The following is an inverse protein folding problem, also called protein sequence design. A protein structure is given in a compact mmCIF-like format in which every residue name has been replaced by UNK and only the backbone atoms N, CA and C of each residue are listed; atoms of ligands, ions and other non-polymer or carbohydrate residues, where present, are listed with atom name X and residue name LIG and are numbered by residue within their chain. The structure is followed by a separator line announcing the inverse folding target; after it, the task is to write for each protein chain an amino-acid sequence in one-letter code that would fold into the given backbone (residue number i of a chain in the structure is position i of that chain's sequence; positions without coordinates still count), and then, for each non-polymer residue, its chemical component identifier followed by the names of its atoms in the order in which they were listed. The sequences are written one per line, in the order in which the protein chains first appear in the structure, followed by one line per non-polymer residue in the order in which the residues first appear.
data_IF_956420379305
#
_entry.id   IF_956420379305
#
_cell.length_a   1.000
_cell.length_b   1.000
_cell.length_c   1.000
_cell.angle_alpha   90.00
_cell.angle_beta   90.00
_cell.angle_gamma   90.00
#
_symmetry.space_group_name_H-M   'P 1'
#
loop_
_entity.id
_entity.type
_entity.pdbx_description
1 polymer ?
#
# COMPACT_ATOMS: atom_id res chain seq x y z
N UNK A 1 -20.00 -25.20 -8.75
CA UNK A 1 -19.24 -24.82 -7.31
C UNK A 1 -18.48 -24.32 -7.88
N UNK A 2 -18.21 -22.81 -7.36
CA UNK A 2 -16.71 -21.98 -7.60
C UNK A 2 -16.34 -22.69 -6.44
N UNK A 3 -15.14 -22.63 -6.53
CA UNK A 3 -13.98 -22.38 -5.23
C UNK A 3 -12.40 -23.05 -5.70
N UNK A 4 -11.71 -22.89 -4.33
CA UNK A 4 -10.19 -23.01 -5.18
C UNK A 4 -9.67 -24.80 -4.36
N UNK A 5 -8.96 -25.02 -4.83
CA UNK A 5 -8.56 -26.52 -4.71
C UNK A 5 -6.92 -26.32 -4.36
N UNK A 6 -6.32 -26.85 -3.42
CA UNK A 6 -5.08 -27.59 -3.31
C UNK A 6 -4.59 -28.43 -4.18
N UNK A 7 -3.63 -28.45 -5.31
CA UNK A 7 -3.39 -29.67 -5.91
C UNK A 7 -2.64 -30.99 -5.42
N UNK A 8 -2.42 -31.98 -5.78
CA UNK A 8 -1.82 -33.13 -4.91
C UNK A 8 -0.29 -32.70 -4.68
N UNK A 9 0.18 -32.27 -5.77
CA UNK A 9 1.64 -31.78 -5.81
C UNK A 9 1.61 -30.41 -4.75
N UNK A 10 0.80 -29.37 -4.63
CA UNK A 10 1.13 -28.32 -3.77
C UNK A 10 1.14 -28.87 -2.36
N UNK A 11 0.31 -29.78 -2.39
CA UNK A 11 -0.10 -30.23 -0.60
C UNK A 11 1.08 -30.56 -0.52
N UNK A 12 1.43 -32.01 -1.12
CA UNK A 12 3.13 -32.49 -0.75
C UNK A 12 3.93 -31.81 -0.65
N UNK A 13 4.41 -30.35 -1.06
CA UNK A 13 5.05 -29.42 -1.18
C UNK A 13 5.25 -28.77 0.36
N UNK A 14 3.69 -28.55 0.67
CA UNK A 14 3.50 -27.69 1.86
C UNK A 14 3.56 -28.84 3.18
N UNK A 15 3.21 -29.96 3.03
CA UNK A 15 3.67 -30.74 3.76
C UNK A 15 5.19 -31.19 4.47
N UNK A 16 5.55 -31.61 2.95
CA UNK A 16 7.25 -31.21 3.17
C UNK A 16 8.15 -30.20 3.62
N UNK A 17 7.64 -28.71 3.75
CA UNK A 17 7.87 -27.84 4.56
C UNK A 17 7.64 -27.74 5.74
N UNK A 18 6.39 -28.25 6.31
CA UNK A 18 6.31 -28.14 7.44
C UNK A 18 7.04 -28.87 8.00
N UNK A 19 7.43 -30.24 7.94
CA UNK A 19 8.06 -31.07 8.65
C UNK A 19 9.65 -30.70 8.10
N UNK A 20 10.32 -30.28 6.99
CA UNK A 20 11.43 -29.64 7.01
C UNK A 20 11.99 -28.20 7.34
N UNK A 21 11.38 -27.77 7.79
CA UNK A 21 11.68 -26.05 8.30
C UNK A 21 11.60 -24.87 6.89
N UNK A 22 11.19 -25.92 5.67
CA UNK A 22 11.13 -24.35 4.65
C UNK A 22 9.78 -24.03 3.99
N UNK A 23 10.06 -23.41 2.98
CA UNK A 23 8.40 -22.53 2.26
C UNK A 23 8.30 -22.74 0.99
N UNK A 24 7.21 -23.21 0.42
CA UNK A 24 6.77 -23.15 -0.88
C UNK A 24 7.03 -21.81 -1.18
N UNK A 25 7.58 -21.42 -2.25
CA UNK A 25 7.66 -19.69 -2.83
C UNK A 25 6.16 -19.92 -3.91
N UNK A 26 5.48 -19.14 -4.01
CA UNK A 26 4.13 -19.07 -5.18
C UNK A 26 4.78 -17.55 -5.43
N UNK A 27 5.36 -17.66 -6.85
CA UNK A 27 5.94 -16.62 -7.82
C UNK A 27 4.91 -16.16 -8.75
N UNK A 28 4.32 -17.43 -9.51
CA UNK A 28 3.77 -16.86 -11.01
C UNK A 28 2.14 -17.05 -10.49
N UNK A 29 1.51 -16.59 -11.46
CA UNK A 29 -0.26 -16.90 -11.34
C UNK A 29 -0.63 -17.28 -12.78
N UNK A 30 -1.89 -17.52 -13.36
CA UNK A 30 -2.46 -18.15 -14.48
C UNK A 30 -4.03 -17.98 -14.71
N UNK A 31 -4.23 -17.44 -15.85
CA UNK A 31 -5.72 -17.29 -16.21
C UNK A 31 -5.60 -17.99 -17.21
N UNK A 32 -7.25 -19.14 -17.39
CA UNK A 32 -7.67 -19.73 -18.46
C UNK A 32 -9.11 -19.54 -18.63
N UNK A 33 -9.20 -19.91 -19.92
CA UNK A 33 -10.84 -20.32 -20.36
C UNK A 33 -11.76 -21.39 -20.25
N UNK A 34 -10.61 -22.08 -19.70
CA UNK A 34 -11.11 -23.73 -18.69
C UNK A 34 -11.20 -24.85 -19.89
N UNK A 35 -10.50 -24.13 -21.61
CA UNK A 35 -10.68 -24.81 -22.02
C UNK A 35 -11.67 -25.02 -23.56
N UNK A 36 -12.74 -23.07 -23.22
CA UNK A 36 -13.82 -23.16 -23.47
C UNK A 36 -15.04 -23.22 -23.04
N UNK A 37 -14.88 -23.91 -21.99
CA UNK A 37 -15.90 -24.70 -20.94
C UNK A 37 -15.83 -24.73 -19.47
N UNK A 38 -17.24 -24.00 -18.81
CA UNK A 38 -17.00 -24.47 -17.57
C UNK A 38 -16.31 -25.75 -16.59
N UNK A 39 -15.32 -25.77 -16.05
CA UNK A 39 -15.48 -27.01 -15.39
C UNK A 39 -15.51 -27.13 -13.64
N UNK A 40 -15.49 -28.01 -13.01
CA UNK A 40 -14.77 -28.40 -11.23
C UNK A 40 -13.21 -28.25 -11.37
N UNK A 41 -12.51 -28.25 -11.09
CA UNK A 41 -10.96 -28.36 -10.86
C UNK A 41 -11.00 -29.13 -9.65
N UNK A 42 -10.17 -30.41 -9.82
CA UNK A 42 -9.42 -31.45 -8.99
C UNK A 42 -8.11 -31.50 -8.75
N UNK A 43 -7.76 -32.14 -7.55
CA UNK A 43 -7.14 -31.63 -6.97
C UNK A 43 -5.72 -32.89 -7.42
N UNK A 44 -6.09 -33.69 -8.63
CA UNK A 44 -4.71 -34.15 -9.45
C UNK A 44 -4.48 -33.34 -10.93
N UNK A 45 -4.98 -32.34 -10.78
CA UNK A 45 -4.50 -31.19 -12.14
C UNK A 45 -2.81 -31.14 -11.67
N UNK A 46 -2.51 -30.74 -12.56
CA UNK A 46 -0.90 -29.94 -12.73
C UNK A 46 -0.38 -29.01 -13.71
N UNK A 47 -1.62 -28.43 -15.06
CA UNK A 47 -1.58 -27.08 -15.34
C UNK A 47 -3.35 -26.78 -15.78
N UNK A 48 -3.30 -25.71 -15.77
CA UNK A 48 -4.64 -25.40 -16.37
C UNK A 48 -5.38 -26.00 -17.79
N UNK A 49 -5.98 -25.94 -18.05
CA UNK A 49 -6.43 -26.42 -19.16
C UNK A 49 -6.33 -25.46 -20.83
N UNK A 50 -6.87 -24.46 -20.03
CA UNK A 50 -6.76 -23.27 -20.88
C UNK A 50 -6.36 -22.07 -20.95
N UNK A 51 -4.58 -22.49 -20.70
CA UNK A 51 -4.47 -20.72 -20.28
C UNK A 51 -4.13 -19.79 -21.14
N UNK A 52 -4.50 -18.49 -21.10
CA UNK A 52 -4.55 -17.33 -21.87
C UNK A 52 -3.57 -16.24 -21.41
N UNK A 53 -3.22 -16.59 -19.97
CA UNK A 53 -2.38 -15.51 -19.13
C UNK A 53 -1.81 -15.79 -18.41
N UNK A 54 -0.52 -15.33 -18.20
CA UNK A 54 0.57 -15.70 -16.92
C UNK A 54 1.39 -14.40 -16.67
N UNK A 55 1.40 -13.97 -15.41
CA UNK A 55 1.88 -12.42 -14.53
C UNK A 55 2.65 -13.32 -13.39
N UNK A 56 2.98 -12.30 -12.94
CA UNK A 56 3.93 -12.39 -11.37
C UNK A 56 2.39 -12.08 -10.34
N UNK A 57 2.71 -12.89 -9.11
CA UNK A 57 1.60 -12.36 -8.13
C UNK A 57 1.66 -10.92 -7.81
N UNK A 58 0.73 -10.19 -7.85
CA UNK A 58 0.19 -8.61 -7.40
C UNK A 58 0.83 -8.48 -5.82
N UNK A 59 0.04 -9.25 -4.82
CA UNK A 59 0.19 -9.07 -3.64
C UNK A 59 -0.52 -10.37 -2.73
N UNK A 60 0.03 -10.74 -1.85
CA UNK A 60 -0.47 -11.35 -1.06
C UNK A 60 -0.54 -11.12 0.42
N UNK A 61 -1.67 -11.60 1.19
CA UNK A 61 -1.80 -11.68 2.61
C UNK A 61 -2.50 -12.47 3.16
N UNK A 62 -2.17 -12.75 4.60
CA UNK A 62 -3.16 -13.40 5.56
C UNK A 62 -4.30 -12.79 5.94
N UNK A 63 -5.57 -13.25 5.24
CA UNK A 63 -7.01 -12.88 5.83
C UNK A 63 -7.18 -12.50 7.05
N UNK A 64 -7.49 -11.72 6.91
CA UNK A 64 -8.15 -10.44 8.21
C UNK A 64 -9.08 -11.61 9.17
N UNK A 65 -9.79 -12.44 8.16
CA UNK A 65 -10.86 -13.23 9.26
C UNK A 65 -10.51 -14.38 9.14
N UNK A 66 -9.72 -15.29 8.63
CA UNK A 66 -9.33 -16.68 8.73
C UNK A 66 -8.11 -16.72 8.47
N UNK A 67 -7.28 -17.00 9.92
CA UNK A 67 -5.44 -16.91 10.00
C UNK A 67 -4.97 -18.13 9.17
N UNK A 68 -5.94 -19.41 8.71
CA UNK A 68 -5.15 -20.32 7.54
C UNK A 68 -5.39 -19.65 6.27
N UNK A 69 -6.21 -18.58 5.96
CA UNK A 69 -6.63 -18.61 4.85
C UNK A 69 -5.08 -16.83 4.13
N UNK A 70 -5.24 -17.26 2.91
CA UNK A 70 -3.92 -16.54 2.32
C UNK A 70 -5.17 -15.72 1.32
N UNK A 71 -5.07 -14.15 1.11
CA UNK A 71 -6.18 -13.38 -0.33
C UNK A 71 -4.78 -13.52 -0.99
N UNK A 72 -4.53 -13.73 -2.23
CA UNK A 72 -3.67 -13.30 -3.36
C UNK A 72 -4.34 -12.83 -4.29
N UNK A 73 -3.76 -11.33 -4.54
CA UNK A 73 -4.35 -10.54 -5.63
C UNK A 73 -3.55 -10.77 -7.08
N UNK A 74 -4.41 -10.75 -7.69
CA UNK A 74 -3.86 -10.97 -9.02
C UNK A 74 -3.77 -9.91 -10.19
N UNK A 75 -3.39 -9.35 -11.01
CA UNK A 75 -3.66 -8.20 -11.59
C UNK A 75 -3.56 -8.78 -12.95
N UNK A 76 -4.56 -8.41 -14.69
CA UNK A 76 -4.14 -8.87 -15.44
C UNK A 76 -4.56 -7.12 -16.39
N UNK A 77 -3.44 -7.02 -16.73
CA UNK A 77 -3.11 -5.57 -17.51
C UNK A 77 -4.33 -5.34 -18.33
N UNK A 78 -4.53 -4.56 -18.86
CA UNK A 78 -5.44 -4.05 -19.86
C UNK A 78 -4.76 -4.11 -21.38
N UNK A 79 -3.98 -4.41 -21.60
CA UNK A 79 -3.09 -5.30 -22.85
C UNK A 79 -3.27 -6.38 -23.39
N UNK A 80 -3.97 -7.27 -22.29
CA UNK A 80 -4.49 -8.52 -21.94
C UNK A 80 -5.75 -8.25 -22.10
N UNK A 81 -6.31 -9.55 -23.01
CA UNK A 81 -8.13 -10.04 -23.09
C UNK A 81 -8.57 -10.80 -24.49
N UNK A 82 -10.02 -10.83 -24.24
CA UNK A 82 -10.63 -10.88 -25.33
C UNK A 82 -10.34 -12.91 -25.11
N UNK A 83 -10.70 -13.03 -23.75
CA UNK A 83 -11.18 -14.11 -23.17
C UNK A 83 -12.10 -13.80 -22.05
N UNK A 84 -12.92 -15.50 -21.62
CA UNK A 84 -13.87 -15.52 -20.30
C UNK A 84 -12.89 -16.24 -19.65
N UNK A 85 -12.32 -15.73 -18.17
CA UNK A 85 -11.61 -16.43 -17.46
C UNK A 85 -12.45 -17.47 -16.62
N UNK A 86 -12.49 -18.50 -16.29
CA UNK A 86 -13.22 -19.65 -15.47
C UNK A 86 -11.98 -20.51 -14.81
N UNK A 87 -11.13 -20.36 -14.97
CA UNK A 87 -10.08 -21.16 -13.94
C UNK A 87 -8.84 -19.70 -13.55
N UNK A 88 -8.17 -20.00 -12.58
CA UNK A 88 -7.11 -19.14 -12.43
C UNK A 88 -6.16 -20.67 -11.37
N UNK A 89 -5.03 -20.10 -11.69
CA UNK A 89 -3.52 -21.17 -11.42
C UNK A 89 -2.60 -20.29 -10.60
N UNK A 90 -2.27 -20.48 -9.01
CA UNK A 90 -0.77 -20.77 -8.34
C UNK A 90 0.33 -21.50 -8.79
N UNK A 91 1.47 -20.92 -9.11
CA UNK A 91 2.61 -21.78 -9.35
C UNK A 91 3.74 -21.22 -8.16
N UNK A 92 4.78 -22.49 -8.14
CA UNK A 92 5.74 -22.23 -7.48
C UNK A 92 7.57 -22.02 -8.42
N UNK A 93 8.48 -21.56 -7.79
CA UNK A 93 9.40 -21.35 -8.73
C UNK A 93 9.93 -22.09 -10.56
N UNK A 94 9.34 -23.55 -9.56
CA UNK A 94 9.61 -24.24 -10.50
C UNK A 94 8.64 -24.70 -11.38
N UNK A 95 7.31 -24.15 -11.28
CA UNK A 95 6.12 -24.04 -12.28
C UNK A 95 5.12 -25.12 -11.90
N UNK A 96 5.70 -25.54 -10.64
CA UNK A 96 4.42 -26.81 -9.97
C UNK A 96 3.02 -26.11 -9.81
N UNK A 97 1.96 -26.59 -10.50
CA UNK A 97 0.36 -26.09 -9.89
C UNK A 97 0.41 -26.40 -8.52
N UNK A 98 0.24 -25.34 -7.67
CA UNK A 98 0.29 -25.33 -6.10
C UNK A 98 -1.37 -25.63 -5.75
N UNK A 99 -2.42 -24.76 -6.44
CA UNK A 99 -3.53 -24.29 -6.36
C UNK A 99 -3.95 -23.72 -7.23
N UNK A 100 -5.26 -24.33 -7.56
CA UNK A 100 -6.37 -24.00 -8.10
C UNK A 100 -7.54 -23.64 -8.18
N UNK A 101 -8.69 -22.60 -8.54
CA UNK A 101 -9.33 -22.42 -8.58
C UNK A 101 -10.62 -21.65 -10.23
N UNK A 102 -12.10 -22.27 -9.67
CA UNK A 102 -13.10 -21.79 -11.10
C UNK A 102 -14.23 -20.44 -10.63
N UNK A 103 -13.45 -19.13 -11.16
CA UNK A 103 -14.01 -18.14 -10.42
C UNK A 103 -15.16 -18.46 -11.79
N UNK A 104 -16.53 -17.64 -10.78
CA UNK A 104 -17.50 -17.37 -12.10
C UNK A 104 -17.14 -16.60 -13.55
N UNK A 105 -17.85 -16.55 -14.24
CA UNK A 105 -17.37 -16.55 -15.96
C UNK A 105 -16.81 -15.18 -16.00
N UNK A 106 -15.69 -15.18 -16.17
CA UNK A 106 -15.69 -13.17 -15.74
C UNK A 106 -14.89 -12.73 -17.27
N UNK A 107 -15.63 -12.40 -18.09
CA UNK A 107 -15.45 -10.94 -19.00
C UNK A 107 -13.73 -10.54 -18.81
N UNK A 108 -12.68 -10.87 -19.75
CA UNK A 108 -11.62 -9.74 -19.70
C UNK A 108 -11.94 -9.31 -21.11
N UNK A 109 -11.99 -8.07 -21.09
CA UNK A 109 -12.25 -7.67 -22.42
C UNK A 109 -10.73 -7.03 -22.94
N UNK A 110 -10.61 -6.89 -25.12
CA UNK A 110 -9.60 -6.86 -25.34
C UNK A 110 -10.09 -5.67 -25.83
N UNK A 111 -8.17 -4.95 -25.67
CA UNK A 111 -8.08 -3.14 -26.38
C UNK A 111 -8.52 -2.92 -27.63
N UNK A 112 -8.68 -4.39 -28.68
CA UNK A 112 -9.27 -4.25 -29.73
C UNK A 112 -10.59 -3.14 -29.90
N UNK A 113 -11.51 -4.03 -29.10
CA UNK A 113 -13.17 -3.27 -28.91
C UNK A 113 -13.14 -1.93 -28.66
N UNK A 114 -11.85 -1.38 -28.22
CA UNK A 114 -11.97 0.51 -27.74
C UNK A 114 -12.18 0.86 -26.43
N UNK A 115 -12.52 -0.25 -25.31
CA UNK A 115 -12.95 -0.45 -23.78
C UNK A 115 -12.02 -1.34 -23.54
N UNK A 116 -11.20 -1.12 -22.51
CA UNK A 116 -10.20 -1.95 -22.18
C UNK A 116 -9.99 -1.32 -20.27
N UNK A 117 -9.77 -2.52 -19.84
CA UNK A 117 -9.40 -2.17 -18.13
C UNK A 117 -8.74 -3.41 -18.16
N UNK A 118 -7.75 -2.57 -16.61
CA UNK A 118 -6.86 -3.19 -15.69
C UNK A 118 -8.02 -4.90 -15.14
N UNK A 119 -7.87 -5.83 -14.85
CA UNK A 119 -8.37 -6.67 -14.28
C UNK A 119 -7.94 -6.92 -12.87
N UNK A 120 -8.67 -7.06 -11.24
CA UNK A 120 -8.07 -7.54 -10.48
C UNK A 120 -8.51 -8.23 -10.03
N UNK A 121 -8.13 -9.80 -9.55
CA UNK A 121 -8.83 -10.92 -8.84
C UNK A 121 -8.23 -11.07 -7.88
N UNK A 122 -8.89 -11.74 -6.48
CA UNK A 122 -7.99 -12.05 -5.61
C UNK A 122 -8.83 -14.22 -5.28
N UNK A 123 -8.20 -14.37 -5.37
CA UNK A 123 -7.78 -15.70 -4.70
C UNK A 123 -7.35 -16.65 -3.64
N UNK A 124 -8.42 -17.00 -3.09
CA UNK A 124 -8.59 -17.25 -1.73
C UNK A 124 -7.76 -18.99 -1.30
N UNK A 125 -6.98 -19.25 -1.11
CA UNK A 125 -6.28 -20.53 -0.30
C UNK A 125 -5.96 -20.56 1.04
N UNK A 126 -6.37 -21.44 1.36
CA UNK A 126 -6.91 -22.17 2.27
C UNK A 126 -6.10 -22.90 2.64
N UNK A 127 -5.11 -23.22 3.80
CA UNK A 127 -3.52 -24.16 3.85
C UNK A 127 -3.51 -24.54 5.44
N UNK A 128 -2.95 -25.78 5.75
CA UNK A 128 -3.34 -25.90 6.96
C UNK A 128 -2.06 -25.15 8.28
N UNK A 129 -1.34 -24.47 7.51
CA UNK A 129 -0.29 -23.50 7.93
C UNK A 129 0.27 -21.97 6.85
N UNK A 130 -0.34 -21.02 7.30
CA UNK A 130 0.13 -20.14 6.38
C UNK A 130 1.60 -19.67 6.31
N UNK A 131 2.04 -20.19 7.85
CA UNK A 131 3.69 -19.38 7.89
C UNK A 131 4.68 -20.23 7.16
N UNK A 132 4.15 -21.60 5.97
CA UNK A 132 4.92 -22.19 5.27
C UNK A 132 4.96 -21.92 3.84
N UNK A 133 3.86 -20.88 3.46
CA UNK A 133 3.75 -20.13 2.23
C UNK A 133 4.63 -18.96 2.09
N UNK A 134 5.49 -18.71 0.91
CA UNK A 134 5.90 -17.39 0.94
C UNK A 134 5.49 -17.13 -0.42
N UNK A 135 5.84 -15.69 -1.04
CA UNK A 135 5.42 -15.02 -2.04
C UNK A 135 6.43 -14.52 -2.66
N UNK A 136 6.69 -14.78 -4.18
CA UNK A 136 7.78 -13.41 -4.79
C UNK A 136 6.95 -12.80 -5.48
N UNK A 137 6.44 -11.29 -4.41
CA UNK A 137 5.61 -10.52 -5.30
C UNK A 137 6.39 -9.67 -6.02
N UNK A 138 6.16 -9.26 -7.46
CA UNK A 138 6.62 -7.83 -7.96
C UNK A 138 5.38 -7.15 -8.19
N UNK A 139 5.97 -5.74 -7.35
CA UNK A 139 5.41 -4.58 -6.91
C UNK A 139 4.97 -4.71 -8.47
N UNK A 140 3.89 -5.08 -9.52
CA UNK A 140 3.18 -4.13 -10.63
C UNK A 140 2.92 -2.53 -10.29
N UNK A 141 3.36 -2.17 -10.72
CA UNK A 141 3.02 -0.65 -11.42
C UNK A 141 1.24 -0.21 -11.32
N UNK A 142 1.19 -0.41 -9.58
CA UNK A 142 -0.48 -0.96 -9.33
C UNK A 142 -1.22 0.78 -8.71
N UNK A 143 -1.66 1.14 -9.42
CA UNK A 143 -2.64 2.24 -9.33
C UNK A 143 -2.84 1.78 -7.79
N UNK A 144 -1.52 2.89 -6.93
CA UNK A 144 -2.30 2.84 -5.48
C UNK A 144 -3.80 3.34 -5.13
N UNK A 145 -4.67 2.38 -4.30
CA UNK A 145 -6.07 2.77 -4.13
C UNK A 145 -5.87 3.73 -3.02
N UNK A 146 -6.90 5.14 -3.49
CA UNK A 146 -7.18 5.86 -2.53
C UNK A 146 -6.96 6.09 -1.48
N UNK A 147 -7.75 4.77 -0.25
CA UNK A 147 -7.03 4.54 1.19
C UNK A 147 -5.88 4.12 1.37
N UNK A 148 -5.05 2.99 0.35
CA UNK A 148 -4.00 2.85 1.10
C UNK A 148 -3.06 4.05 0.78
N UNK A 149 -3.09 5.49 -0.33
CA UNK A 149 -2.70 6.57 -0.12
C UNK A 149 -2.71 7.37 1.04
N UNK A 150 -3.82 7.66 1.22
CA UNK A 150 -4.81 8.13 2.51
C UNK A 150 -4.08 7.41 4.20
N UNK A 151 -3.61 6.19 3.94
CA UNK A 151 -3.24 5.41 4.83
C UNK A 151 -2.12 5.91 5.18
N UNK A 152 -0.85 5.92 3.81
CA UNK A 152 0.36 6.26 4.07
C UNK A 152 0.55 7.94 3.91
N UNK A 153 -0.38 8.61 3.57
CA UNK A 153 -0.05 10.01 3.81
C UNK A 153 -0.41 10.03 5.34
N UNK A 154 -1.42 9.64 5.80
CA UNK A 154 -1.61 9.70 7.45
C UNK A 154 -0.74 9.48 8.50
N UNK A 155 0.09 7.92 7.99
CA UNK A 155 1.51 7.82 8.80
C UNK A 155 2.25 8.52 8.77
N UNK A 156 2.78 9.29 6.92
CA UNK A 156 3.55 10.11 7.12
C UNK A 156 3.69 11.35 8.18
N UNK A 157 2.52 11.52 8.01
CA UNK A 157 2.05 12.76 9.18
C UNK A 157 1.91 12.66 10.51
N UNK A 158 1.78 11.61 10.64
CA UNK A 158 2.12 11.35 12.63
C UNK A 158 3.40 10.92 12.93
N UNK A 159 4.29 10.39 11.41
CA UNK A 159 5.75 10.27 12.05
C UNK A 159 6.24 10.99 12.08
N UNK A 160 7.09 11.06 13.53
CA UNK A 160 7.94 12.14 14.36
C UNK A 160 9.26 12.17 13.64
N UNK A 161 9.88 11.23 12.89
CA UNK A 161 10.56 11.50 11.33
C UNK A 161 10.61 11.47 10.37
N UNK A 162 9.80 11.73 9.94
CA UNK A 162 9.19 12.44 8.67
C UNK A 162 9.67 13.68 8.62
N UNK A 163 10.44 14.18 7.50
CA UNK A 163 11.28 15.53 7.52
C UNK A 163 12.53 16.18 8.83
N UNK A 164 13.01 14.95 9.09
CA UNK A 164 13.78 15.21 10.45
C UNK A 164 14.87 16.21 10.14
N UNK A 165 15.48 17.01 9.06
CA UNK A 165 16.13 17.63 8.90
C UNK A 165 15.03 19.55 8.65
N UNK A 166 14.33 19.24 8.54
CA UNK A 166 13.19 20.54 8.15
C UNK A 166 12.85 20.70 10.15
N UNK A 167 12.64 19.60 10.66
CA UNK A 167 12.13 19.81 12.37
C UNK A 167 13.42 20.06 12.86
N UNK A 168 14.93 19.73 12.77
CA UNK A 168 16.17 19.64 13.14
C UNK A 168 16.83 21.46 12.94
N UNK A 169 16.08 21.77 11.83
CA UNK A 169 15.88 23.06 11.17
C UNK A 169 15.71 24.54 12.16
N UNK A 170 14.53 23.86 12.63
CA UNK A 170 13.07 24.62 13.20
C UNK A 170 13.72 24.78 14.31
N UNK A 171 14.23 23.85 15.00
CA UNK A 171 14.71 23.82 16.54
C UNK A 171 15.97 24.09 16.45
N UNK A 172 16.95 24.36 15.68
CA UNK A 172 18.07 24.99 16.09
C UNK A 172 17.92 26.58 15.74
N UNK A 173 16.82 27.05 14.83
CA UNK A 173 16.39 28.47 14.73
C UNK A 173 15.99 28.51 16.10
N UNK A 174 14.86 28.05 16.61
CA UNK A 174 14.75 28.33 17.43
C UNK A 174 15.86 28.64 18.63
N UNK A 175 16.62 27.71 18.98
CA UNK A 175 17.86 28.05 19.76
C UNK A 175 18.91 28.78 19.60
N UNK A 176 18.91 29.46 18.19
CA UNK A 176 19.87 30.68 18.17
C UNK A 176 19.47 31.81 18.18
N UNK A 177 18.51 32.24 18.89
CA UNK A 177 17.87 32.98 19.02
C UNK A 177 17.15 33.93 18.05
N UNK A 178 17.35 33.50 17.00
CA UNK A 178 16.57 34.34 15.91
C UNK A 178 14.93 34.18 15.67
N UNK A 179 14.36 33.81 16.71
CA UNK A 179 13.04 33.58 16.80
C UNK A 179 12.66 33.96 18.31
N UNK A 180 11.98 35.82 18.80
CA UNK A 180 11.55 36.00 19.49
C UNK A 180 10.51 35.22 20.39
N UNK A 181 9.95 34.76 21.47
CA UNK A 181 9.41 34.38 22.42
C UNK A 181 8.12 35.81 22.62
N UNK A 182 7.13 35.35 22.78
CA UNK A 182 6.03 36.47 22.77
C UNK A 182 6.18 37.53 24.20
N UNK A 183 6.57 36.36 24.94
CA UNK A 183 6.85 37.36 26.31
C UNK A 183 8.38 38.27 26.05
N UNK A 184 9.64 37.90 25.28
CA UNK A 184 10.24 38.68 24.97
C UNK A 184 10.37 39.71 23.53
N UNK A 185 9.22 39.66 23.31
CA UNK A 185 8.32 40.82 22.18
C UNK A 185 8.11 41.42 23.17
N UNK A 186 7.15 41.12 24.08
CA UNK A 186 6.49 42.38 25.03
C UNK A 186 7.50 42.97 25.77
N UNK A 187 8.34 42.21 26.72
CA UNK A 187 9.29 42.54 27.45
C UNK A 187 10.13 44.21 26.66
N UNK A 188 10.64 43.35 25.16
CA UNK A 188 11.47 44.37 24.69
C UNK A 188 10.42 45.91 23.83
N UNK A 189 9.63 45.48 23.84
CA UNK A 189 8.30 46.45 23.53
C UNK A 189 7.73 47.30 24.93
N UNK A 190 7.65 46.63 26.23
CA UNK A 190 7.42 47.19 27.10
C UNK A 190 9.03 48.13 27.42
N UNK A 191 9.89 48.02 27.32
CA UNK A 191 10.79 48.27 27.90
C UNK A 191 10.91 50.20 26.84
N UNK A 192 11.20 49.95 25.69
CA UNK A 192 11.29 50.80 24.13
C UNK A 192 10.28 51.96 24.74
N UNK A 193 8.75 51.62 24.97
CA UNK A 193 7.78 52.48 25.12
C UNK A 193 8.05 53.41 26.40
N UNK A 194 8.38 52.56 28.01
CA UNK A 194 9.26 52.92 28.78
C UNK A 194 9.76 53.98 28.95
N UNK A 195 10.84 53.67 28.01
CA UNK A 195 12.42 54.49 27.77
C UNK A 195 11.72 55.84 27.32
N UNK A 196 10.47 55.79 26.22
CA UNK A 196 10.15 57.04 25.66
C UNK A 196 9.27 57.59 26.26
N UNK A 197 8.88 56.88 27.11
CA UNK A 197 7.70 58.34 28.16
C UNK A 197 8.48 58.76 29.41
N UNK A 198 9.63 57.76 29.54
CA UNK A 198 10.47 58.48 30.51
C UNK A 198 11.92 59.47 29.86
N UNK A 199 11.62 59.65 28.56
CA UNK A 199 12.68 60.67 27.97
C UNK A 199 12.36 62.24 28.27
N UNK A 200 13.26 62.73 28.42
CA UNK A 200 12.98 63.87 28.63
C UNK A 200 12.98 64.92 27.60
N UNK A 201 13.19 64.35 26.36
CA UNK A 201 13.17 64.95 25.10
C UNK A 201 12.10 64.21 24.33
N UNK A 202 11.49 63.34 24.68
CA UNK A 202 9.98 62.58 24.19
C UNK A 202 8.96 63.86 24.13
N UNK A 203 8.28 64.37 23.53
CA UNK A 203 7.42 65.32 23.59
C UNK A 203 8.03 66.24 23.85
N UNK A 204 9.23 66.38 23.76
CA UNK A 204 9.52 67.75 23.99
C UNK A 204 8.56 69.33 23.59
N UNK A 205 8.23 68.82 22.43
CA UNK A 205 7.43 70.43 21.71
C UNK A 205 5.81 70.09 22.65
N UNK A 206 5.15 69.57 22.97
CA UNK A 206 4.17 69.22 23.99
C UNK A 206 4.45 69.82 25.36
N UNK A 207 5.25 69.73 25.99
CA UNK A 207 5.93 69.95 27.09
C UNK A 207 6.19 71.39 27.22
N UNK A 208 6.70 72.14 25.77
CA UNK A 208 6.64 73.63 26.53
C UNK A 208 5.61 74.54 25.79
N UNK A 209 4.66 73.44 25.21
CA UNK A 209 3.18 74.19 24.92
C UNK A 209 2.57 74.54 26.74
N UNK A 210 2.54 73.53 27.09
CA UNK A 210 1.69 73.08 28.41
C UNK A 210 2.59 74.30 29.85
N UNK A 211 3.63 74.38 29.45
CA UNK A 211 4.73 75.45 30.51
C UNK A 211 4.20 76.95 30.05
N UNK A 212 3.52 76.84 29.23
CA UNK A 212 3.17 78.59 28.17
C UNK A 212 2.02 79.20 28.71
N UNK A 213 1.42 78.34 29.64
CA UNK A 213 -0.06 78.50 30.04
C UNK A 213 0.01 78.64 31.06
N UNK A 214 0.56 79.53 31.99
CA UNK A 214 0.48 80.05 33.38
C UNK A 214 0.26 81.72 33.16
#
# INVERSE_FOLDING_TARGET
NYGTVITTAGAALIAKCILNGGKVNIKTAAAGDGGGEYYEPTVAQTALRGKKWEGDVASAAVSTTNANMIDVKITIDDSVGGFTIREMGLFDDDGTLIAICNPPDTEKVSTDGGVSGKLTMIMHIVVADASVVSFTITPALDTVSRAEMESALAEHNTNGTSHSDIRALALNAVQQGDVYTKPEVNALVGGAVNEHNNSDTAHASIRVDLTGLD
#
